data_IF_967176062420
#
_entry.id   IF_967176062420
#
_cell.length_a   1.000
_cell.length_b   1.000
_cell.length_c   1.000
_cell.angle_alpha   90.00
_cell.angle_beta   90.00
_cell.angle_gamma   90.00
#
_symmetry.space_group_name_H-M   'P 1'
#
loop_
_entity.id
_entity.type
_entity.pdbx_description
1 polymer ?
#
# COMPACT_ATOMS: atom_id res chain seq x y z
N UNK A 1 -5.44 -21.45 -8.20
CA UNK A 1 -3.78 -22.48 -8.57
C UNK A 1 -2.65 -21.49 -9.15
N UNK A 2 -1.45 -21.40 -8.63
CA UNK A 2 -0.83 -20.52 -9.13
C UNK A 2 -0.15 -21.34 -10.48
N UNK A 3 -0.60 -20.73 -11.46
CA UNK A 3 0.15 -20.40 -12.65
C UNK A 3 1.96 -20.08 -12.80
N UNK A 4 2.80 -21.17 -13.36
CA UNK A 4 3.75 -20.78 -13.30
C UNK A 4 4.18 -19.73 -14.49
N UNK A 5 4.15 -18.42 -14.18
CA UNK A 5 4.43 -17.32 -15.27
C UNK A 5 5.22 -17.40 -15.90
N UNK A 6 6.12 -17.74 -15.68
CA UNK A 6 7.59 -18.63 -16.62
C UNK A 6 8.33 -20.10 -16.32
N UNK A 7 8.37 -20.76 -17.39
CA UNK A 7 8.93 -21.98 -17.41
C UNK A 7 9.78 -22.05 -18.67
N UNK A 8 11.38 -22.37 -17.74
CA UNK A 8 13.00 -22.48 -18.95
C UNK A 8 13.05 -23.80 -18.96
N UNK A 9 12.75 -24.67 -19.76
CA UNK A 9 13.38 -25.92 -20.57
C UNK A 9 14.84 -25.82 -20.80
N UNK A 10 15.61 -26.49 -20.69
CA UNK A 10 16.70 -26.76 -21.30
C UNK A 10 17.01 -27.26 -22.59
N UNK A 11 17.47 -26.97 -23.45
CA UNK A 11 18.06 -27.01 -24.82
C UNK A 11 19.22 -27.59 -24.92
N UNK A 12 18.55 -28.65 -26.10
CA UNK A 12 19.85 -29.86 -26.24
C UNK A 12 21.05 -28.99 -26.18
N UNK A 13 22.33 -29.43 -26.01
CA UNK A 13 23.90 -29.47 -26.76
C UNK A 13 24.21 -29.62 -27.62
N UNK A 14 23.99 -31.01 -28.07
CA UNK A 14 24.58 -31.37 -29.37
C UNK A 14 23.74 -32.41 -29.25
N UNK A 15 23.54 -32.86 -30.85
CA UNK A 15 22.97 -33.80 -31.59
C UNK A 15 23.36 -34.51 -32.69
N UNK A 16 24.78 -35.09 -32.68
CA UNK A 16 25.73 -35.99 -33.55
C UNK A 16 25.42 -37.39 -33.47
N UNK A 17 25.30 -38.19 -34.95
CA UNK A 17 25.25 -39.59 -34.82
C UNK A 17 27.06 -39.93 -34.55
N UNK A 18 26.80 -40.55 -33.48
CA UNK A 18 28.23 -41.21 -33.32
C UNK A 18 28.88 -42.04 -34.74
N UNK A 19 30.12 -41.92 -34.81
CA UNK A 19 30.76 -42.20 -36.21
C UNK A 19 31.49 -43.55 -36.38
N UNK A 20 30.89 -44.76 -37.35
CA UNK A 20 31.21 -45.57 -36.79
C UNK A 20 32.30 -46.02 -37.42
N UNK A 21 33.48 -45.06 -37.87
CA UNK A 21 34.91 -45.30 -38.19
C UNK A 21 36.00 -43.89 -37.22
N UNK A 22 36.46 -45.09 -36.34
CA UNK A 22 37.34 -44.55 -35.04
C UNK A 22 38.44 -43.69 -35.47
N UNK A 23 39.20 -43.64 -36.70
CA UNK A 23 39.90 -42.51 -36.80
C UNK A 23 39.18 -41.32 -37.20
N UNK A 24 38.41 -40.67 -37.41
CA UNK A 24 37.58 -39.33 -37.74
C UNK A 24 36.91 -38.74 -36.46
N UNK A 25 37.11 -40.04 -34.96
CA UNK A 25 36.23 -39.00 -34.23
C UNK A 25 37.52 -38.03 -33.52
N UNK A 26 38.48 -38.06 -33.21
CA UNK A 26 39.38 -37.17 -32.65
C UNK A 26 39.68 -35.82 -33.43
N UNK A 27 38.79 -35.89 -34.59
CA UNK A 27 39.72 -34.43 -35.77
C UNK A 27 38.03 -33.51 -35.04
N UNK A 28 37.15 -34.34 -35.15
CA UNK A 28 35.42 -33.24 -34.73
C UNK A 28 35.39 -33.16 -33.48
N UNK A 29 36.23 -33.95 -32.32
CA UNK A 29 35.80 -33.84 -30.81
C UNK A 29 36.09 -32.42 -30.27
N UNK A 30 37.09 -31.76 -31.13
CA UNK A 30 37.50 -30.41 -30.88
C UNK A 30 36.26 -29.11 -31.53
N UNK A 31 35.85 -29.44 -32.41
CA UNK A 31 34.44 -28.68 -32.67
C UNK A 31 32.94 -29.36 -32.22
N UNK A 32 33.15 -30.15 -31.77
CA UNK A 32 31.90 -31.01 -30.86
C UNK A 32 31.81 -30.12 -29.68
N UNK A 33 32.87 -30.35 -29.25
CA UNK A 33 32.98 -29.51 -27.86
C UNK A 33 33.19 -28.21 -27.48
N UNK A 34 34.02 -27.51 -28.38
CA UNK A 34 33.70 -26.23 -29.02
C UNK A 34 32.11 -25.65 -29.27
N UNK A 35 31.24 -26.05 -29.92
CA UNK A 35 29.93 -26.11 -30.03
C UNK A 35 29.14 -26.39 -29.05
N UNK A 36 29.24 -27.43 -28.03
CA UNK A 36 28.68 -27.58 -27.13
C UNK A 36 29.05 -26.40 -26.05
N UNK A 37 29.68 -26.07 -25.85
CA UNK A 37 31.14 -24.78 -24.66
C UNK A 37 29.61 -23.71 -25.56
N UNK A 38 30.41 -23.51 -26.39
CA UNK A 38 29.52 -22.17 -26.98
C UNK A 38 28.04 -22.05 -27.03
N UNK A 39 27.21 -23.21 -27.13
CA UNK A 39 25.99 -23.36 -26.68
C UNK A 39 25.40 -23.23 -24.62
N UNK A 40 26.33 -24.05 -24.82
CA UNK A 40 26.05 -23.92 -22.77
C UNK A 40 26.08 -22.37 -22.69
N UNK A 41 27.23 -21.77 -22.91
CA UNK A 41 27.28 -20.10 -22.31
C UNK A 41 26.47 -19.16 -23.18
N UNK A 42 25.61 -19.50 -24.36
CA UNK A 42 24.85 -19.08 -24.66
C UNK A 42 22.92 -19.10 -23.71
N UNK A 43 23.35 -20.80 -24.04
CA UNK A 43 22.02 -20.79 -22.69
C UNK A 43 22.24 -20.21 -21.16
N UNK A 44 23.30 -20.09 -20.79
CA UNK A 44 23.43 -19.59 -19.51
C UNK A 44 23.23 -18.16 -19.26
N UNK A 45 23.88 -17.05 -20.54
CA UNK A 45 23.09 -15.85 -21.04
C UNK A 45 21.99 -15.75 -21.22
N UNK A 46 21.25 -16.64 -21.83
CA UNK A 46 19.77 -16.16 -21.64
C UNK A 46 19.06 -16.90 -20.34
N UNK A 47 19.50 -17.47 -19.94
CA UNK A 47 18.92 -17.73 -18.22
C UNK A 47 19.04 -16.29 -17.36
N UNK A 48 20.25 -15.86 -17.72
CA UNK A 48 20.82 -14.67 -16.79
C UNK A 48 19.86 -13.74 -16.82
N UNK A 49 19.94 -13.46 -18.21
CA UNK A 49 18.61 -12.11 -18.33
C UNK A 49 17.33 -12.18 -18.24
N UNK A 50 16.99 -13.85 -18.33
CA UNK A 50 15.63 -13.87 -17.68
C UNK A 50 15.53 -14.12 -16.01
N UNK A 51 16.60 -14.33 -15.69
CA UNK A 51 16.51 -13.78 -14.19
C UNK A 51 16.92 -12.62 -13.90
N UNK A 52 17.60 -11.98 -14.46
CA UNK A 52 17.15 -10.14 -14.10
C UNK A 52 16.18 -9.77 -14.62
N UNK A 53 15.36 -9.91 -15.95
CA UNK A 53 14.46 -9.35 -15.83
C UNK A 53 12.99 -10.16 -14.33
N UNK A 54 13.30 -11.24 -14.32
CA UNK A 54 12.82 -11.24 -13.10
C UNK A 54 12.51 -10.66 -11.56
N UNK A 55 14.19 -10.51 -11.12
CA UNK A 55 13.92 -9.27 -10.10
C UNK A 55 14.00 -7.99 -10.71
N UNK A 56 13.94 -7.86 -12.02
CA UNK A 56 13.45 -6.55 -12.25
C UNK A 56 11.72 -5.87 -11.73
N UNK A 57 10.82 -7.25 -12.13
CA UNK A 57 9.29 -7.34 -11.82
C UNK A 57 9.72 -7.33 -10.28
N UNK A 58 10.05 -8.11 -9.99
CA UNK A 58 10.18 -8.24 -7.92
C UNK A 58 10.12 -7.04 -7.72
N UNK A 59 11.09 -6.13 -7.93
CA UNK A 59 11.65 -4.95 -7.40
C UNK A 59 10.31 -3.56 -7.49
N UNK A 60 10.17 -3.92 -8.73
CA UNK A 60 9.02 -3.13 -9.20
C UNK A 60 7.33 -3.30 -8.53
N UNK A 61 7.05 -4.42 -8.37
CA UNK A 61 6.57 -4.64 -7.34
C UNK A 61 6.53 -4.83 -5.89
N UNK A 62 8.17 -4.91 -5.79
CA UNK A 62 8.11 -4.15 -4.04
C UNK A 62 8.30 -2.77 -3.44
N UNK A 63 8.48 -1.76 -4.66
CA UNK A 63 8.66 -0.65 -4.74
C UNK A 63 6.71 0.10 -4.34
N UNK A 64 6.07 -0.77 -5.76
CA UNK A 64 4.51 -0.36 -5.46
C UNK A 64 4.06 -0.79 -4.27
N UNK A 65 4.56 -1.75 -3.45
CA UNK A 65 4.14 -1.91 -2.30
C UNK A 65 4.30 -1.05 -1.40
N UNK A 66 5.81 -0.86 -1.24
CA UNK A 66 6.12 0.01 -0.15
C UNK A 66 5.44 1.25 -0.13
N UNK A 67 5.50 2.30 -1.88
CA UNK A 67 4.39 3.31 -2.01
C UNK A 67 3.38 3.14 -1.51
N UNK A 68 2.77 1.69 -1.47
CA UNK A 68 1.16 2.23 -1.03
C UNK A 68 1.31 1.96 0.57
N UNK A 69 2.18 1.19 1.37
CA UNK A 69 2.37 1.15 2.50
C UNK A 69 2.53 2.56 3.75
N UNK A 70 3.41 3.49 2.46
CA UNK A 70 3.60 4.41 3.28
C UNK A 70 2.23 5.66 2.91
N UNK A 71 1.41 4.94 2.15
CA UNK A 71 0.32 5.66 1.75
C UNK A 71 -0.67 5.45 3.06
N UNK A 72 -0.71 4.34 3.10
CA UNK A 72 -1.52 3.77 4.47
C UNK A 72 -0.90 4.39 6.10
N UNK A 73 0.37 4.26 6.07
CA UNK A 73 1.00 4.82 7.05
C UNK A 73 0.61 6.29 7.32
N UNK A 74 0.84 6.96 6.63
CA UNK A 74 0.32 8.42 6.59
C UNK A 74 -1.21 8.62 6.94
N UNK A 75 -1.95 7.66 6.19
CA UNK A 75 -3.70 7.69 6.65
C UNK A 75 -3.58 7.80 7.72
N UNK A 76 -3.27 6.60 8.63
CA UNK A 76 -3.04 6.17 9.66
C UNK A 76 -2.67 6.80 11.18
N UNK A 77 -1.72 7.75 10.67
CA UNK A 77 -1.04 8.70 11.64
C UNK A 77 -1.75 9.61 11.20
N UNK A 78 -2.37 10.73 10.42
CA UNK A 78 -3.48 11.44 10.19
C UNK A 78 -5.05 11.06 11.39
N UNK A 79 -5.44 9.38 10.84
CA UNK A 79 -6.75 9.25 11.75
C UNK A 79 -6.18 9.34 13.64
N UNK A 80 -5.07 8.74 13.22
CA UNK A 80 -4.24 9.05 15.29
C UNK A 80 -4.76 10.22 15.44
N UNK A 81 -4.06 11.38 14.91
CA UNK A 81 -4.18 12.31 15.39
C UNK A 81 -5.51 13.46 15.64
N UNK A 82 -6.38 13.07 14.22
CA UNK A 82 -7.85 12.88 14.82
C UNK A 82 -8.25 12.46 15.91
N UNK A 83 -8.54 11.36 15.96
CA UNK A 83 -8.90 10.55 17.11
C UNK A 83 -8.11 11.15 18.35
N UNK A 84 -7.14 11.32 18.33
CA UNK A 84 -6.14 11.49 19.94
C UNK A 84 -7.07 13.00 20.21
N UNK A 85 -7.58 14.19 18.73
CA UNK A 85 -8.30 15.40 19.26
C UNK A 85 -9.44 14.97 19.75
N UNK A 86 -9.90 13.63 19.39
CA UNK A 86 -11.65 14.01 19.45
C UNK A 86 -11.69 13.95 21.83
N UNK A 87 -12.58 15.05 21.85
CA UNK A 87 -13.05 15.50 23.41
C UNK A 87 -14.60 14.34 23.33
N UNK A 88 -14.46 13.30 23.61
CA UNK A 88 -15.88 12.77 23.13
C UNK A 88 -17.08 12.96 24.43
N UNK A 89 -16.79 14.12 25.45
CA UNK A 89 -17.42 14.44 26.01
C UNK A 89 -18.33 15.71 24.76
N UNK A 90 -17.80 16.63 24.40
CA UNK A 90 -17.82 17.69 23.69
C UNK A 90 -18.30 17.34 22.40
N UNK A 91 -18.09 16.23 21.64
CA UNK A 91 -18.43 15.86 20.66
C UNK A 91 -20.09 15.15 20.52
N UNK A 92 -20.31 14.34 21.83
CA UNK A 92 -21.68 14.05 22.36
C UNK A 92 -22.89 15.15 22.26
N UNK A 93 -21.77 16.58 22.96
CA UNK A 93 -22.62 17.48 23.58
C UNK A 93 -23.19 18.54 21.85
N UNK A 94 -22.19 18.30 20.89
CA UNK A 94 -22.32 18.92 19.77
C UNK A 94 -23.34 17.82 18.89
N UNK A 95 -23.32 16.56 19.04
CA UNK A 95 -24.38 15.95 18.48
C UNK A 95 -26.35 16.32 18.79
N UNK A 96 -26.06 16.42 20.01
CA UNK A 96 -27.34 16.63 20.64
C UNK A 96 -27.65 18.10 20.28
N UNK A 97 -26.76 19.01 20.44
CA UNK A 97 -27.20 20.39 19.80
C UNK A 97 -27.14 20.68 18.26
N UNK A 98 -26.60 19.80 17.22
CA UNK A 98 -26.65 19.54 15.92
C UNK A 98 -28.36 19.38 15.73
N UNK A 99 -28.97 18.05 16.23
CA UNK A 99 -30.03 17.31 16.40
C UNK A 99 -30.93 18.35 16.82
N UNK A 100 -30.76 19.10 18.01
CA UNK A 100 -32.06 20.21 18.61
C UNK A 100 -32.22 21.37 18.23
N UNK A 101 -31.87 21.09 16.93
CA UNK A 101 -32.37 22.78 15.92
C UNK A 101 -32.24 23.95 16.43
N UNK A 102 -30.75 24.09 17.36
CA UNK A 102 -30.62 25.63 17.95
C UNK A 102 -29.78 26.04 17.15
N UNK A 103 -30.01 26.73 16.31
CA UNK A 103 -29.03 27.89 15.43
C UNK A 103 -28.18 29.05 15.85
N UNK A 104 -27.91 29.49 17.18
CA UNK A 104 -27.67 30.08 17.90
C UNK A 104 -26.51 29.54 18.41
N UNK A 105 -26.49 28.43 18.84
CA UNK A 105 -25.61 27.98 19.29
C UNK A 105 -24.13 27.43 18.52
N UNK A 106 -24.52 27.00 17.19
CA UNK A 106 -23.46 27.01 16.42
C UNK A 106 -22.42 28.11 15.96
N UNK A 107 -22.59 29.45 15.98
CA UNK A 107 -21.89 30.67 15.99
C UNK A 107 -21.62 30.59 16.81
N UNK A 108 -21.39 30.43 18.56
CA UNK A 108 -20.65 30.83 19.50
C UNK A 108 -19.58 30.12 19.47
N UNK A 109 -19.35 28.24 18.96
CA UNK A 109 -18.35 27.05 19.36
C UNK A 109 -17.41 27.52 18.32
N UNK A 110 -17.48 28.17 17.11
CA UNK A 110 -16.36 28.78 16.24
C UNK A 110 -15.18 29.27 16.28
N UNK A 111 -14.41 29.14 17.76
CA UNK A 111 -13.46 29.65 18.05
C UNK A 111 -13.31 29.69 20.10
N UNK A 112 -13.84 29.09 20.48
CA UNK A 112 -13.83 29.23 21.96
C UNK A 112 -13.12 27.73 22.59
N UNK A 113 -12.07 28.03 23.50
CA UNK A 113 -11.86 26.98 24.13
C UNK A 113 -12.36 26.06 25.39
N UNK A 114 -11.94 24.82 25.48
CA UNK A 114 -12.92 23.65 26.44
C UNK A 114 -13.55 24.14 27.68
N UNK A 115 -13.18 24.83 28.54
CA UNK A 115 -13.60 26.06 29.53
C UNK A 115 -14.65 26.96 29.43
N UNK A 116 -14.31 27.72 27.86
CA UNK A 116 -15.07 28.89 27.69
C UNK A 116 -16.63 27.96 26.87
N UNK A 117 -16.54 26.87 26.50
CA UNK A 117 -17.72 26.19 25.91
C UNK A 117 -18.86 25.57 26.83
N UNK A 118 -18.16 25.58 28.20
CA UNK A 118 -19.39 25.35 28.88
C UNK A 118 -20.21 26.32 29.74
N UNK A 119 -19.47 27.37 29.91
CA UNK A 119 -20.01 28.73 30.43
C UNK A 119 -20.91 28.95 29.69
N UNK A 120 -20.47 29.00 28.16
CA UNK A 120 -20.99 29.75 27.27
C UNK A 120 -22.33 28.99 26.87
N UNK A 121 -22.69 27.71 26.94
CA UNK A 121 -23.47 26.71 26.89
C UNK A 121 -24.49 27.12 28.18
N UNK A 122 -24.29 26.64 29.57
CA UNK A 122 -24.69 27.04 30.78
C UNK A 122 -25.32 28.68 30.91
N UNK A 123 -24.85 29.24 30.30
CA UNK A 123 -25.39 30.90 30.34
C UNK A 123 -26.49 30.98 28.75
N UNK A 124 -26.83 30.31 27.92
CA UNK A 124 -27.17 30.10 26.67
C UNK A 124 -28.56 29.49 27.50
N UNK A 125 -28.91 28.35 28.29
CA UNK A 125 -29.36 27.67 28.48
C UNK A 125 -30.10 28.70 29.73
N UNK A 126 -29.49 28.88 30.56
CA UNK A 126 -29.89 29.95 31.74
C UNK A 126 -30.89 30.90 30.92
N UNK A 127 -30.30 31.76 29.98
CA UNK A 127 -30.93 32.26 29.33
C UNK A 127 -32.20 32.48 28.56
N UNK A 128 -32.59 30.98 28.14
CA UNK A 128 -33.47 30.41 27.98
C UNK A 128 -34.63 30.04 28.99
N UNK A 129 -33.97 29.15 29.75
CA UNK A 129 -35.01 28.78 30.68
C UNK A 129 -35.25 30.02 31.28
N UNK A 130 -34.83 31.08 31.72
CA UNK A 130 -35.39 32.94 31.96
C UNK A 130 -36.34 33.28 31.18
N UNK A 131 -35.90 32.82 30.07
CA UNK A 131 -37.35 33.41 28.64
C UNK A 131 -38.63 32.62 28.63
N UNK A 132 -38.34 31.41 28.50
CA UNK A 132 -39.27 30.41 29.22
C UNK A 132 -40.47 30.31 30.38
N UNK A 133 -39.68 30.63 31.57
CA UNK A 133 -40.58 31.04 32.99
C UNK A 133 -41.06 32.85 32.77
N UNK A 134 -40.51 33.84 31.79
CA UNK A 134 -41.11 35.04 32.18
C UNK A 134 -42.48 35.39 31.40
N UNK A 135 -43.23 34.05 30.82
CA UNK A 135 -44.45 34.82 30.44
C UNK A 135 -45.68 34.13 31.49
N UNK A 136 -45.28 33.70 32.71
CA UNK A 136 -45.70 32.91 34.07
C UNK A 136 -45.75 33.69 35.50
N UNK A 137 -45.84 35.57 34.76
CA UNK A 137 -46.08 36.14 36.38
C UNK A 137 -46.81 37.70 35.31
#
# INVERSE_FOLDING_TARGET
MPFAKRIAEPQLLCRHPIPNDEGLLFEDLCSITNVALSRTLRQLSDLSKHACSLFQELENEIVSTNQRVWALQNKIGKIQQTASALDPKLEAVLSYINESQWPGIKVAMDGTSSSQLQATVCSALIGQIQRTLQPMV
#
